data_IF_682490463610
#
_entry.id   IF_682490463610
#
_cell.length_a   1.000
_cell.length_b   1.000
_cell.length_c   1.000
_cell.angle_alpha   90.00
_cell.angle_beta   90.00
_cell.angle_gamma   90.00
#
_symmetry.space_group_name_H-M   'P 1'
#
loop_
_entity.id
_entity.type
_entity.pdbx_description
1 polymer ?
#
# COMPACT_ATOMS: atom_id res chain seq x y z
N UNK A 1 5.34 12.61 12.53
CA UNK A 1 4.07 11.23 10.98
C UNK A 1 2.97 11.63 11.33
N UNK A 2 2.21 11.42 9.93
CA UNK A 2 1.16 11.75 9.77
C UNK A 2 0.53 9.63 9.40
N UNK A 3 -0.40 9.17 10.30
CA UNK A 3 -0.98 8.53 10.35
C UNK A 3 -0.87 7.77 8.86
N UNK A 4 -0.89 7.87 7.86
CA UNK A 4 -0.95 7.32 6.11
C UNK A 4 0.44 7.31 6.27
N UNK A 5 1.25 8.05 6.56
CA UNK A 5 2.75 7.61 5.89
C UNK A 5 3.33 6.88 6.74
N UNK A 6 3.02 6.84 8.20
CA UNK A 6 3.24 5.25 8.86
C UNK A 6 3.08 4.32 8.21
N UNK A 7 1.86 3.94 7.47
CA UNK A 7 1.63 3.13 6.93
C UNK A 7 2.33 2.83 5.64
N UNK A 8 1.99 3.44 5.08
CA UNK A 8 3.01 3.74 4.06
C UNK A 8 4.46 3.37 4.06
N UNK A 9 5.32 4.05 4.95
CA UNK A 9 6.63 3.41 4.94
C UNK A 9 6.65 2.18 5.69
N UNK A 10 5.81 1.28 6.45
CA UNK A 10 5.32 -0.31 6.84
C UNK A 10 5.53 -1.42 5.59
N UNK A 11 4.56 -0.59 4.54
CA UNK A 11 4.67 -1.38 3.75
C UNK A 11 5.70 -1.67 2.64
N UNK A 12 6.62 0.15 2.34
CA UNK A 12 7.58 0.17 1.95
C UNK A 12 8.88 -0.67 2.19
N UNK A 13 8.54 -1.02 3.58
CA UNK A 13 9.65 -1.72 4.35
C UNK A 13 9.54 -3.41 4.07
N UNK A 14 8.87 -3.24 4.09
CA UNK A 14 7.85 -4.97 3.81
C UNK A 14 8.00 -5.27 2.42
N UNK A 15 8.22 -4.58 1.58
CA UNK A 15 8.70 -4.80 -0.06
C UNK A 15 9.83 -4.29 -0.08
N UNK A 16 10.65 -3.89 0.15
CA UNK A 16 12.19 -3.60 0.76
C UNK A 16 13.00 -5.09 1.31
N UNK A 17 12.13 -5.49 1.83
CA UNK A 17 12.38 -6.94 2.70
C UNK A 17 12.47 -8.02 1.71
N UNK A 18 11.56 -7.46 1.03
CA UNK A 18 11.35 -8.76 -0.34
C UNK A 18 9.74 -9.68 0.38
N UNK A 19 9.26 -9.37 1.41
CA UNK A 19 7.98 -9.64 1.81
C UNK A 19 7.13 -9.59 1.00
N UNK A 20 7.00 -8.62 0.09
CA UNK A 20 5.85 -8.16 -0.66
C UNK A 20 7.12 -8.32 -1.93
N UNK A 21 6.48 -8.90 -3.35
CA UNK A 21 7.01 -9.21 -4.22
C UNK A 21 6.24 -8.13 -5.24
N UNK A 22 7.29 -8.13 -6.45
CA UNK A 22 6.55 -7.38 -7.85
C UNK A 22 5.78 -7.80 -8.21
N UNK A 23 4.56 -7.64 -8.61
CA UNK A 23 3.37 -8.51 -8.56
C UNK A 23 2.59 -8.95 -8.19
N UNK A 24 2.80 -8.55 -6.88
CA UNK A 24 2.17 -9.43 -5.77
C UNK A 24 0.88 -8.39 -5.13
N UNK A 25 -0.51 -8.65 -5.06
CA UNK A 25 -1.62 -7.59 -4.85
C UNK A 25 -1.44 -7.24 -3.94
N UNK A 26 -1.38 -5.90 -3.43
CA UNK A 26 -1.67 -5.26 -2.11
C UNK A 26 -3.30 -5.79 -1.55
N UNK A 27 -3.71 -5.94 0.06
CA UNK A 27 -5.06 -5.66 0.23
C UNK A 27 -5.50 -4.59 0.20
N UNK A 28 -6.71 -4.80 -0.06
CA UNK A 28 -7.89 -3.88 -0.46
C UNK A 28 -8.32 -2.96 0.71
N UNK A 29 -8.25 -1.53 0.26
CA UNK A 29 -8.53 -0.48 1.18
C UNK A 29 -9.23 -0.74 2.64
N UNK A 30 -10.30 -2.00 2.48
CA UNK A 30 -11.21 -2.57 3.87
C UNK A 30 -10.75 -2.65 4.33
N UNK A 31 -9.71 -4.38 3.96
CA UNK A 31 -9.38 -4.99 4.46
C UNK A 31 -8.39 -4.50 5.26
N UNK A 32 -7.44 -3.83 4.87
CA UNK A 32 -6.09 -2.98 5.46
C UNK A 32 -6.97 -2.24 6.34
N UNK A 33 -7.90 -1.62 6.47
CA UNK A 33 -8.51 -0.44 7.60
C UNK A 33 -9.03 -1.00 8.36
N UNK A 34 -9.75 -2.62 8.19
CA UNK A 34 -10.26 -3.28 9.68
C UNK A 34 -9.11 -4.21 10.09
N UNK A 35 -8.11 -4.75 9.03
CA UNK A 35 -6.92 -4.59 10.09
C UNK A 35 -5.88 -4.61 10.78
N UNK A 36 -5.96 -2.55 10.25
CA UNK A 36 -4.91 -1.96 11.32
C UNK A 36 -5.74 -0.93 12.18
N UNK A 37 -7.26 -1.27 12.19
CA UNK A 37 -7.99 0.00 12.72
C UNK A 37 -7.72 1.07 12.45
N UNK A 38 -7.72 1.19 11.09
CA UNK A 38 -7.12 2.51 10.53
C UNK A 38 -8.58 3.11 9.77
N UNK A 39 -8.27 4.49 9.56
CA UNK A 39 -9.80 4.63 8.42
C UNK A 39 -9.49 4.99 6.96
N UNK A 40 -10.29 4.25 6.28
CA UNK A 40 -10.10 3.76 4.92
C UNK A 40 -9.34 4.99 3.65
N UNK A 41 -9.72 6.12 4.01
CA UNK A 41 -9.49 7.37 3.85
C UNK A 41 -7.54 6.86 4.20
N UNK A 42 -7.17 6.69 5.65
CA UNK A 42 -5.51 7.03 5.59
C UNK A 42 -4.84 5.90 5.04
N UNK A 43 -5.71 4.75 4.39
CA UNK A 43 -5.44 3.53 4.09
C UNK A 43 -5.11 4.35 2.08
N UNK A 44 -6.25 4.83 1.95
CA UNK A 44 -6.26 5.46 0.30
C UNK A 44 -5.39 6.22 0.61
N UNK A 45 -4.73 7.27 1.36
CA UNK A 45 -3.81 8.23 0.98
C UNK A 45 -2.01 7.44 0.96
N UNK A 46 -2.30 6.10 2.07
CA UNK A 46 -0.84 5.49 2.20
C UNK A 46 -0.87 4.71 0.80
N UNK A 47 -1.61 4.31 0.00
CA UNK A 47 -1.80 3.49 -1.51
C UNK A 47 -1.43 4.88 -2.45
N UNK A 48 -2.12 5.80 -2.50
CA UNK A 48 -1.86 6.94 -3.13
C UNK A 48 0.28 7.23 -3.19
N UNK A 49 0.17 7.23 -2.02
CA UNK A 49 1.76 7.78 -1.37
C UNK A 49 2.70 7.04 -1.98
N UNK A 50 2.57 5.24 -1.79
CA UNK A 50 3.20 4.39 -2.32
C UNK A 50 3.27 4.51 -3.95
N UNK A 51 2.28 4.86 -4.80
CA UNK A 51 2.18 4.73 -6.19
C UNK A 51 2.78 6.10 -6.46
N UNK A 52 2.58 7.40 -6.11
CA UNK A 52 3.26 8.27 -6.20
C UNK A 52 5.38 8.11 -6.02
N UNK A 53 5.21 6.93 -5.36
CA UNK A 53 6.79 6.48 -4.72
C UNK A 53 7.31 5.52 -5.76
N UNK A 54 6.42 5.31 -6.77
CA UNK A 54 6.61 4.61 -7.88
C UNK A 54 6.66 2.76 -7.14
N UNK A 55 6.71 2.58 -5.59
CA UNK A 55 6.66 0.92 -5.32
C UNK A 55 4.92 0.27 -5.80
N UNK A 56 3.98 0.90 -5.93
CA UNK A 56 3.02 0.26 -6.36
C UNK A 56 2.24 0.85 -7.77
N UNK A 57 1.33 0.10 -8.43
CA UNK A 57 0.33 0.78 -9.37
C UNK A 57 -0.89 0.36 -9.33
N UNK A 58 -2.37 1.23 -9.12
CA UNK A 58 -3.29 1.21 -9.18
C UNK A 58 -3.72 0.35 -10.69
N UNK A 59 -4.38 -0.35 -10.77
CA UNK A 59 -4.57 -1.62 -11.76
C UNK A 59 -6.34 -1.34 -11.77
N UNK A 60 -7.05 -0.69 -12.52
CA UNK A 60 -8.02 -0.70 -12.42
C UNK A 60 -9.21 -1.90 -12.89
N UNK A 61 -10.25 -1.84 -11.45
CA UNK A 61 -11.15 -2.87 -11.42
C UNK A 61 -10.29 -3.95 -10.42
N UNK A 62 -8.88 -3.51 -10.37
CA UNK A 62 -8.09 -4.84 -9.54
C UNK A 62 -7.40 -4.57 -8.55
N UNK A 63 -7.51 -3.11 -8.00
CA UNK A 63 -6.57 -3.03 -6.65
C UNK A 63 -5.05 -2.74 -6.81
N UNK A 64 -4.55 -2.48 -6.05
CA UNK A 64 -3.26 -1.67 -6.07
C UNK A 64 -2.07 -3.25 -6.19
N UNK A 65 -0.95 -3.15 -6.75
CA UNK A 65 0.11 -3.93 -7.05
C UNK A 65 1.26 -3.15 -7.06
N UNK A 66 1.88 -4.77 -6.24
CA UNK A 66 3.43 -3.74 -5.99
C UNK A 66 4.46 -3.81 -7.63
N UNK A 67 4.90 -2.77 -7.73
CA UNK A 67 5.19 -2.41 -8.90
C UNK A 67 7.06 -3.41 -9.06
N UNK A 68 7.29 -3.84 -9.84
CA UNK A 68 8.62 -4.08 -10.22
C UNK A 68 9.71 -3.04 -10.90
N UNK A 69 10.68 -2.97 -9.65
CA UNK A 69 11.52 -2.01 -9.70
C UNK A 69 12.78 -2.46 -10.35
#
# INVERSE_FOLDING_TARGET
>A
MTRYQELADDIEASIAAGVLRAGDKLPSVRHTSERRGVSASTVFQAYYLLEARGLVRARERSGYFVAAR
#
